data_IF_704262968621
#
_entry.id   IF_704262968621
#
_cell.length_a   1.000
_cell.length_b   1.000
_cell.length_c   1.000
_cell.angle_alpha   90.00
_cell.angle_beta   90.00
_cell.angle_gamma   90.00
#
_symmetry.space_group_name_H-M   'P 1'
#
loop_
_entity.id
_entity.type
_entity.pdbx_description
1 polymer ?
#
# COMPACT_ATOMS: atom_id res chain seq x y z
N UNK A 1 -21.85 -13.26 -5.56
CA UNK A 1 -20.44 -12.78 -5.52
C UNK A 1 -19.39 -13.28 -5.86
N UNK A 2 -18.94 -13.75 -6.95
CA UNK A 2 -17.72 -14.23 -7.48
C UNK A 2 -16.44 -13.15 -7.27
N UNK A 3 -15.92 -13.38 -6.30
CA UNK A 3 -14.17 -13.30 -5.97
C UNK A 3 -13.35 -14.22 -6.79
N UNK A 4 -13.68 -13.82 -8.44
CA UNK A 4 -13.06 -14.47 -8.86
C UNK A 4 -11.49 -13.54 -9.28
N UNK A 5 -9.47 -14.48 -8.62
CA UNK A 5 -8.51 -13.63 -9.28
C UNK A 5 -8.79 -13.08 -10.85
N UNK A 6 -8.58 -11.87 -11.14
CA UNK A 6 -9.04 -11.90 -12.51
C UNK A 6 -7.64 -11.69 -13.32
N UNK A 7 -6.48 -11.87 -12.35
CA UNK A 7 -4.72 -12.01 -13.13
C UNK A 7 -4.12 -12.33 -12.23
N UNK A 8 -2.76 -13.45 -11.94
CA UNK A 8 -1.81 -12.92 -11.16
C UNK A 8 -0.24 -13.20 -12.38
N UNK A 9 0.64 -12.57 -11.36
CA UNK A 9 1.83 -12.20 -12.20
C UNK A 9 2.52 -12.45 -10.79
N UNK A 10 3.67 -13.15 -11.43
CA UNK A 10 4.99 -13.38 -10.64
C UNK A 10 5.79 -12.31 -11.42
N UNK A 11 6.06 -11.20 -10.55
CA UNK A 11 7.81 -10.74 -10.96
C UNK A 11 8.74 -10.75 -9.70
N UNK A 12 9.60 -10.99 -10.93
CA UNK A 12 10.88 -11.95 -10.01
C UNK A 12 12.21 -10.80 -9.84
N UNK A 13 11.99 -9.46 -9.88
CA UNK A 13 13.18 -8.05 -10.33
C UNK A 13 12.42 -7.55 -10.02
N UNK A 14 13.22 -6.27 -9.57
CA UNK A 14 12.64 -4.17 -9.23
C UNK A 14 12.67 -3.94 -11.11
N UNK A 15 11.89 -3.66 -11.55
CA UNK A 15 11.89 -3.30 -13.13
C UNK A 15 10.92 -1.83 -13.18
N UNK A 16 11.18 -1.14 -14.42
CA UNK A 16 10.59 0.08 -14.46
C UNK A 16 9.34 -0.64 -15.06
N UNK A 17 9.09 -1.91 -15.71
CA UNK A 17 8.06 -2.58 -15.84
C UNK A 17 6.71 -3.06 -14.72
N UNK A 18 7.77 -3.55 -13.93
CA UNK A 18 7.22 -3.96 -12.48
C UNK A 18 6.57 -2.80 -11.80
N UNK A 19 7.16 -1.63 -11.75
CA UNK A 19 6.77 -0.44 -11.31
C UNK A 19 5.39 0.27 -12.19
N UNK A 20 5.06 0.27 -13.04
CA UNK A 20 3.96 0.29 -13.97
C UNK A 20 3.09 -0.25 -13.84
N UNK A 21 3.39 -1.64 -13.93
CA UNK A 21 1.98 -2.72 -13.36
C UNK A 21 1.50 -2.48 -12.29
N UNK A 22 2.51 -1.81 -10.90
CA UNK A 22 1.85 -1.85 -9.56
C UNK A 22 1.10 -0.75 -9.81
N UNK A 23 1.33 0.46 -10.12
CA UNK A 23 0.88 1.91 -10.24
C UNK A 23 -0.80 1.51 -10.97
N UNK A 24 -0.79 0.63 -12.14
CA UNK A 24 -1.91 0.22 -12.93
C UNK A 24 -3.23 -0.35 -12.41
N UNK A 25 -2.66 -1.30 -11.15
CA UNK A 25 -3.67 -1.66 -10.49
C UNK A 25 -4.76 -0.66 -10.48
N UNK A 26 -6.09 -1.76 -9.81
CA UNK A 26 -7.28 -0.79 -9.85
C UNK A 26 -7.81 -1.49 -8.30
N UNK A 27 -8.81 -0.99 -8.03
CA UNK A 27 -9.80 -1.30 -6.87
C UNK A 27 -9.65 -3.00 -7.04
N UNK A 28 -9.98 -3.39 -5.54
CA UNK A 28 -9.65 -4.96 -5.50
C UNK A 28 -8.62 -5.93 -6.26
N UNK A 29 -7.83 -5.41 -6.53
CA UNK A 29 -6.48 -5.53 -7.50
C UNK A 29 -5.31 -5.88 -5.98
N UNK A 30 -4.97 -7.14 -6.00
CA UNK A 30 -4.33 -7.86 -5.30
C UNK A 30 -2.43 -7.72 -5.57
N UNK A 31 -1.37 -6.63 -5.08
CA UNK A 31 0.12 -6.79 -5.66
C UNK A 31 0.39 -7.76 -4.21
N UNK A 32 1.63 -8.54 -4.35
CA UNK A 32 2.23 -8.99 -3.31
C UNK A 32 3.87 -8.96 -3.46
N UNK A 33 4.10 -8.25 -3.06
CA UNK A 33 5.88 -7.86 -3.28
C UNK A 33 6.84 -8.91 -2.58
N UNK A 34 7.94 -9.75 -2.66
CA UNK A 34 8.73 -10.18 -1.63
C UNK A 34 10.01 -9.96 -2.46
N UNK A 35 10.59 -8.74 -1.78
CA UNK A 35 11.68 -8.21 -2.23
C UNK A 35 12.68 -7.69 -0.57
N UNK A 36 13.58 -7.58 -0.28
CA UNK A 36 14.56 -7.55 0.37
C UNK A 36 15.10 -6.54 0.72
N UNK A 37 15.11 -5.52 -0.66
CA UNK A 37 15.98 -3.89 -0.79
C UNK A 37 15.38 -2.92 -0.31
N UNK A 38 15.51 -2.60 -0.02
CA UNK A 38 15.34 -0.98 0.01
C UNK A 38 14.65 -0.21 -1.03
N UNK A 39 15.20 -0.27 -2.63
CA UNK A 39 15.04 -0.28 -3.65
C UNK A 39 13.54 -0.35 -4.12
N UNK A 40 13.05 -1.86 -3.60
CA UNK A 40 11.21 -1.85 -3.99
C UNK A 40 10.64 -1.43 -3.20
N UNK A 41 10.66 -0.37 -1.93
CA UNK A 41 10.10 0.41 -1.48
C UNK A 41 10.00 2.39 -2.29
N UNK A 42 11.20 2.53 -2.48
CA UNK A 42 11.27 3.58 -3.28
C UNK A 42 10.64 3.37 -5.21
N UNK A 43 10.67 2.61 -5.34
CA UNK A 43 10.35 2.01 -7.09
C UNK A 43 9.30 1.06 -7.55
N UNK A 44 9.00 0.67 -6.46
CA UNK A 44 7.28 0.56 -6.51
C UNK A 44 6.12 0.28 -5.25
N UNK A 45 6.55 0.39 -4.41
CA UNK A 45 5.52 0.60 -3.18
C UNK A 45 5.27 1.88 -2.83
N UNK A 46 6.13 2.34 -2.72
CA UNK A 46 5.60 4.32 -2.75
C UNK A 46 5.05 4.98 -4.27
N UNK A 47 5.91 4.23 -5.26
CA UNK A 47 4.74 5.05 -6.55
C UNK A 47 3.36 4.78 -6.20
N UNK A 48 3.01 2.90 -6.30
CA UNK A 48 2.01 2.54 -5.92
C UNK A 48 1.41 2.90 -4.93
N UNK A 49 1.40 3.39 -3.72
CA UNK A 49 0.49 4.14 -3.05
C UNK A 49 0.37 5.48 -3.31
N UNK A 50 1.45 6.19 -4.05
CA UNK A 50 1.01 7.59 -4.29
C UNK A 50 0.02 8.00 -5.77
N UNK A 51 -0.30 6.77 -6.50
CA UNK A 51 -0.85 6.55 -7.87
C UNK A 51 -2.59 6.29 -6.81
N UNK A 52 -2.70 5.46 -5.62
CA UNK A 52 -3.79 5.42 -5.14
C UNK A 52 -4.66 6.68 -5.03
N UNK A 53 -3.67 7.54 -4.39
CA UNK A 53 -4.23 8.74 -3.92
C UNK A 53 -4.27 9.69 -4.76
N UNK A 54 -3.47 9.83 -5.73
CA UNK A 54 -3.93 10.85 -7.33
C UNK A 54 -5.30 10.15 -8.09
N UNK A 55 -5.55 8.76 -7.86
CA UNK A 55 -6.90 8.26 -7.97
C UNK A 55 -7.97 9.36 -6.91
N UNK A 56 -7.63 9.67 -5.82
CA UNK A 56 -8.75 9.04 -4.73
C UNK A 56 -8.91 8.16 -4.09
N UNK A 57 -7.96 7.79 -3.71
CA UNK A 57 -8.63 5.71 -3.04
C UNK A 57 -7.71 6.00 -1.67
N UNK A 58 -8.38 5.19 -0.67
CA UNK A 58 -7.79 4.82 0.78
C UNK A 58 -6.54 4.52 0.38
N UNK A 59 -5.89 5.09 1.02
CA UNK A 59 -4.55 3.95 0.77
C UNK A 59 -4.23 3.61 2.16
N UNK A 60 -3.43 2.37 2.49
CA UNK A 60 -3.34 2.15 3.62
C UNK A 60 -1.45 1.04 3.08
N UNK A 61 -0.49 2.01 4.14
CA UNK A 61 0.83 0.49 3.89
C UNK A 61 1.26 0.23 5.48
N UNK A 62 0.76 -1.31 5.47
CA UNK A 62 1.44 -2.51 6.30
C UNK A 62 2.76 -2.44 6.93
N UNK A 63 3.01 -1.48 7.70
CA UNK A 63 4.92 -1.61 8.25
C UNK A 63 4.82 -2.90 9.25
N UNK A 64 6.29 -2.59 9.97
CA UNK A 64 6.94 -3.86 10.85
C UNK A 64 6.42 -3.21 11.72
N UNK A 65 6.09 -3.68 12.90
CA UNK A 65 5.67 -2.83 14.17
C UNK A 65 7.20 -2.32 14.63
N UNK A 66 7.99 -2.22 14.51
CA UNK A 66 9.38 -1.67 15.06
C UNK A 66 9.93 -0.59 14.07
N UNK A 67 9.03 -0.26 12.68
CA UNK A 67 9.70 0.87 11.98
C UNK A 67 8.20 1.62 11.55
N UNK A 68 7.69 1.16 11.88
CA UNK A 68 6.35 2.34 11.72
C UNK A 68 6.60 3.83 11.68
N UNK A 69 8.00 4.43 12.59
CA UNK A 69 7.83 6.10 12.50
C UNK A 69 9.39 5.78 11.63
N UNK A 70 10.18 5.02 10.92
CA UNK A 70 10.85 5.08 10.16
C UNK A 70 10.58 5.00 8.80
N UNK A 71 9.56 4.28 7.97
CA UNK A 71 8.97 4.40 7.22
C UNK A 71 7.85 4.90 6.97
N UNK A 72 7.48 6.07 7.89
CA UNK A 72 6.45 6.93 8.10
C UNK A 72 7.57 8.13 7.60
N UNK A 73 8.43 8.15 8.12
CA UNK A 73 9.64 9.33 7.83
C UNK A 73 9.74 9.00 6.29
N UNK A 74 10.47 7.73 5.81
CA UNK A 74 10.88 7.77 4.77
C UNK A 74 9.70 7.81 3.64
N UNK A 75 8.37 7.79 3.61
CA UNK A 75 6.93 8.12 3.02
C UNK A 75 6.78 9.86 2.80
N UNK A 76 6.73 10.44 4.20
CA UNK A 76 7.41 12.06 3.97
C UNK A 76 8.03 12.35 3.01
N UNK A 77 9.14 11.62 2.81
CA UNK A 77 10.68 12.68 2.22
C UNK A 77 10.78 12.00 0.79
N UNK A 78 9.68 10.86 0.37
CA UNK A 78 9.90 10.24 -0.64
C UNK A 78 8.29 11.32 -1.55
N UNK A 79 7.90 12.27 -0.72
CA UNK A 79 6.82 13.22 -1.08
C UNK A 79 5.39 12.82 -0.93
N UNK A 80 4.49 11.69 0.05
CA UNK A 80 3.47 11.71 -0.11
C UNK A 80 3.38 12.76 0.90
N UNK A 81 3.07 13.90 0.63
CA UNK A 81 2.06 15.20 1.66
C UNK A 81 1.86 14.05 2.99
N UNK A 82 1.94 14.88 4.22
CA UNK A 82 1.18 14.91 5.56
C UNK A 82 -0.19 14.93 5.53
N UNK A 83 -0.41 15.55 4.52
CA UNK A 83 -1.92 16.06 4.35
C UNK A 83 -2.87 14.94 4.14
N UNK A 84 -2.52 14.33 3.15
CA UNK A 84 -3.11 12.45 2.93
C UNK A 84 -3.59 11.86 4.48
N UNK A 85 -2.26 12.09 5.72
CA UNK A 85 -2.74 11.68 6.97
C UNK A 85 -3.33 12.70 7.96
N UNK A 86 -3.79 13.56 7.56
CA UNK A 86 -4.79 14.53 8.38
C UNK A 86 -6.06 14.17 7.73
N UNK A 87 -6.00 14.27 6.26
CA UNK A 87 -7.39 13.98 6.17
C UNK A 87 -7.97 12.61 5.94
N UNK A 88 -7.32 11.63 6.77
CA UNK A 88 -7.28 10.12 6.66
C UNK A 88 -7.35 9.30 5.19
N UNK A 89 -7.06 10.16 4.15
CA UNK A 89 -7.01 9.30 3.03
C UNK A 89 -5.71 8.11 2.79
N UNK A 90 -4.54 8.48 3.83
CA UNK A 90 -3.48 7.43 3.76
C UNK A 90 -3.39 7.55 5.25
N UNK A 91 -2.72 5.69 5.17
CA UNK A 91 -2.99 5.42 6.69
C UNK A 91 -1.43 4.30 6.99
N UNK A 92 -0.58 4.54 7.89
CA UNK A 92 0.72 3.76 8.14
C UNK A 92 -0.26 2.91 9.41
N UNK A 93 -0.30 1.44 9.27
CA UNK A 93 -0.17 0.60 10.73
C UNK A 93 0.53 0.17 10.12
N UNK A 94 0.83 -0.64 11.82
CA UNK A 94 1.39 -2.12 12.30
C UNK A 94 1.09 -3.68 11.38
N UNK A 95 1.34 -4.76 11.46
CA UNK A 95 1.39 -5.73 11.01
C UNK A 95 0.43 -6.38 12.02
N UNK A 96 0.40 -6.32 13.09
CA UNK A 96 -0.15 -6.51 14.56
C UNK A 96 -1.79 -5.83 14.35
N UNK A 97 -1.66 -4.93 13.91
CA UNK A 97 -2.94 -3.53 13.94
C UNK A 97 -3.75 -3.80 12.69
N UNK A 98 -3.01 -4.46 11.64
CA UNK A 98 -4.25 -4.89 10.57
C UNK A 98 -4.45 -6.23 10.51
N UNK A 99 -3.77 -7.37 10.77
CA UNK A 99 -4.15 -8.53 11.13
C UNK A 99 -4.81 -9.19 12.45
N UNK A 100 -4.40 -8.39 13.28
CA UNK A 100 -4.69 -8.71 14.61
C UNK A 100 -5.85 -7.97 15.15
N UNK A 101 -5.74 -6.56 15.30
CA UNK A 101 -6.29 -5.88 15.59
C UNK A 101 -7.49 -5.52 14.39
N UNK A 102 -8.37 -5.13 14.90
CA UNK A 102 -9.93 -5.38 14.42
C UNK A 102 -9.94 -3.72 13.49
N UNK A 103 -9.07 -3.21 13.08
CA UNK A 103 -8.49 -1.65 12.51
C UNK A 103 -8.55 -1.78 11.28
N UNK A 104 -9.05 -3.11 10.82
CA UNK A 104 -9.41 -3.14 9.46
C UNK A 104 -11.13 -2.42 9.14
N UNK A 105 -11.84 -2.26 10.28
CA UNK A 105 -12.89 -1.76 10.53
C UNK A 105 -12.77 -0.42 10.40
N UNK A 106 -11.59 0.77 10.81
CA UNK A 106 -11.81 2.00 10.38
C UNK A 106 -11.49 2.47 8.98
N UNK A 107 -10.84 0.87 8.01
CA UNK A 107 -10.34 0.91 6.62
C UNK A 107 -11.89 0.96 5.83
N UNK A 108 -12.95 -0.16 6.25
CA UNK A 108 -14.12 -0.60 6.18
C UNK A 108 -15.22 0.43 6.52
N UNK A 109 -14.87 1.42 7.44
CA UNK A 109 -16.45 2.54 7.95
C UNK A 109 -16.09 3.38 6.82
N UNK A 110 -14.75 3.56 5.98
CA UNK A 110 -15.29 4.31 4.69
C UNK A 110 -16.31 3.15 3.71
N UNK A 111 -17.80 3.70 3.56
CA UNK A 111 -18.37 3.19 3.08
C UNK A 111 -18.02 2.48 1.74
N UNK A 112 -18.46 1.14 1.91
CA UNK A 112 -18.66 0.67 0.11
C UNK A 112 -16.93 1.11 -0.72
N UNK A 113 -15.92 0.69 -0.56
CA UNK A 113 -15.21 0.05 -1.49
C UNK A 113 -13.82 0.48 -2.36
N UNK A 114 -13.39 2.03 -1.57
CA UNK A 114 -12.50 2.62 -1.91
C UNK A 114 -10.93 2.59 -1.47
N UNK A 115 -10.51 1.02 -1.51
CA UNK A 115 -8.87 0.97 -0.66
C UNK A 115 -8.43 -0.06 -1.52
N UNK A 116 -7.13 0.72 -1.88
CA UNK A 116 -5.68 -0.01 -2.31
C UNK A 116 -4.82 -0.74 -0.67
N UNK A 117 -4.13 -1.70 -0.72
CA UNK A 117 -3.39 -1.91 0.67
C UNK A 117 -2.65 -2.31 0.31
N UNK A 118 -1.43 -1.69 0.51
CA UNK A 118 -0.06 -2.40 0.38
C UNK A 118 0.48 -3.42 1.79
N UNK A 119 0.53 -4.66 1.50
CA UNK A 119 0.90 -5.21 2.72
C UNK A 119 2.75 -5.74 1.86
N UNK A 120 3.64 -5.02 2.16
CA UNK A 120 4.97 -5.61 2.09
C UNK A 120 5.44 -6.36 3.64
N UNK A 121 6.07 -7.77 2.86
CA UNK A 121 6.18 -8.31 3.84
C UNK A 121 8.11 -8.36 3.57
N UNK A 122 8.37 -7.47 4.16
CA UNK A 122 9.94 -7.15 4.64
C UNK A 122 10.54 -7.51 5.86
#
# INVERSE_FOLDING_TARGET
MDACIRDFRFILSVSRESAKYAEGLGRSDHAVGLCPTEEFKHEIAFPFLKAGLLKCEIVAYVAPEHKQSLIAKEILNYGINGDYLSNGTFTIMSAYDWYLEKDKRRIKSADQGLTRILTALV
#
